data_IF_786821808979
#
_entry.id   IF_786821808979
#
_cell.length_a   1.000
_cell.length_b   1.000
_cell.length_c   1.000
_cell.angle_alpha   90.00
_cell.angle_beta   90.00
_cell.angle_gamma   90.00
#
_symmetry.space_group_name_H-M   'P 1'
#
loop_
_entity.id
_entity.type
_entity.pdbx_description
1 polymer ?
#
# COMPACT_ATOMS: atom_id res chain seq x y z
N UNK A 1 -11.90 -0.14 -13.70
CA UNK A 1 -13.09 0.24 -12.35
C UNK A 1 -12.26 1.03 -11.07
N UNK A 2 -12.47 2.48 -10.73
CA UNK A 2 -11.94 3.30 -10.09
C UNK A 2 -11.75 2.54 -8.41
N UNK A 3 -10.61 2.08 -7.70
CA UNK A 3 -10.68 1.46 -6.13
C UNK A 3 -11.13 2.82 -5.20
N UNK A 4 -12.35 2.39 -4.78
CA UNK A 4 -12.62 3.34 -3.32
C UNK A 4 -12.15 2.92 -2.04
N UNK A 5 -12.63 3.82 -1.63
CA UNK A 5 -12.26 3.44 -0.08
C UNK A 5 -13.10 2.24 0.90
N UNK A 6 -13.96 1.42 0.35
CA UNK A 6 -15.01 0.68 0.60
C UNK A 6 -14.18 -0.73 0.38
N UNK A 7 -13.43 -0.94 -0.97
CA UNK A 7 -12.51 -1.45 -1.48
C UNK A 7 -11.16 -2.18 -0.63
N UNK A 8 -10.60 -0.92 0.49
CA UNK A 8 -9.54 -0.73 1.00
C UNK A 8 -9.73 -2.01 2.30
N UNK A 9 -11.20 -1.14 2.88
CA UNK A 9 -11.19 -1.43 4.49
C UNK A 9 -12.09 -2.98 4.50
N UNK A 10 -12.24 -3.36 5.93
CA UNK A 10 -12.92 -4.65 5.93
C UNK A 10 -14.13 -4.49 5.70
N UNK A 11 -15.12 -5.54 5.13
CA UNK A 11 -14.71 -7.06 4.94
C UNK A 11 -14.24 -7.07 3.73
N UNK A 12 -13.95 -6.20 2.94
CA UNK A 12 -13.61 -6.31 1.57
C UNK A 12 -12.45 -6.70 1.08
N UNK A 13 -11.91 -5.22 1.92
CA UNK A 13 -10.37 -4.83 1.82
C UNK A 13 -9.48 -5.55 2.81
N UNK A 14 -8.16 -5.47 3.55
CA UNK A 14 -7.31 -5.94 4.78
C UNK A 14 -7.19 -4.43 5.59
N UNK A 15 -7.68 -3.44 5.30
CA UNK A 15 -7.66 -2.71 6.64
C UNK A 15 -8.59 -2.55 7.48
N UNK A 16 -8.43 -3.58 8.56
CA UNK A 16 -9.39 -3.31 9.96
C UNK A 16 -9.41 -1.71 10.74
N UNK A 17 -10.69 -1.28 10.59
CA UNK A 17 -10.50 0.33 10.96
C UNK A 17 -10.18 -0.18 12.70
N UNK A 18 -10.63 -1.15 13.29
CA UNK A 18 -10.63 -0.97 14.28
C UNK A 18 -8.97 -1.95 15.16
N UNK A 19 -8.61 -2.83 14.32
CA UNK A 19 -7.36 -3.41 14.41
C UNK A 19 -6.39 -2.38 14.00
N UNK A 20 -6.39 -1.71 13.63
CA UNK A 20 -4.98 -0.52 12.35
C UNK A 20 -5.32 0.89 13.19
N UNK A 21 -6.68 1.07 13.42
CA UNK A 21 -6.86 2.28 13.42
C UNK A 21 -7.30 2.62 14.98
N UNK A 22 -7.23 1.97 16.14
CA UNK A 22 -7.85 1.81 17.63
C UNK A 22 -7.28 3.13 18.01
N UNK A 23 -9.20 4.26 18.49
CA UNK A 23 -9.17 4.84 18.97
C UNK A 23 -9.72 6.42 17.50
N UNK A 24 -9.42 5.87 16.37
CA UNK A 24 -10.11 6.40 15.86
C UNK A 24 -11.58 6.45 15.14
N UNK A 25 -12.60 7.37 15.61
CA UNK A 25 -13.46 6.94 14.46
C UNK A 25 -13.54 6.59 12.89
N UNK A 26 -14.57 6.35 12.65
CA UNK A 26 -15.02 5.13 11.12
C UNK A 26 -14.64 6.42 9.82
N UNK A 27 -15.28 7.76 10.24
CA UNK A 27 -14.62 9.02 9.10
C UNK A 27 -13.48 8.96 9.58
N UNK A 28 -12.79 9.20 10.27
CA UNK A 28 -11.49 9.58 10.45
C UNK A 28 -10.93 8.79 9.97
N UNK A 29 -10.86 7.12 9.48
CA UNK A 29 -10.05 6.42 9.28
C UNK A 29 -10.51 6.36 7.44
N UNK A 30 -12.02 6.58 7.22
CA UNK A 30 -11.78 6.91 5.44
C UNK A 30 -11.62 8.02 4.91
N UNK A 31 -11.31 8.68 5.76
CA UNK A 31 -10.82 10.31 5.08
C UNK A 31 -9.52 10.35 5.20
N UNK A 32 -8.54 8.92 6.00
CA UNK A 32 -7.45 9.05 5.88
C UNK A 32 -7.04 7.70 4.89
N UNK A 33 -7.73 7.10 4.60
CA UNK A 33 -8.12 5.72 3.17
C UNK A 33 -7.65 6.58 2.21
N UNK A 34 -9.15 7.47 2.35
CA UNK A 34 -9.06 7.97 0.86
C UNK A 34 -7.63 9.23 0.42
N UNK A 35 -7.09 9.85 1.39
CA UNK A 35 -5.86 10.79 1.26
C UNK A 35 -4.89 9.70 0.50
N UNK A 36 -4.86 8.48 1.70
CA UNK A 36 -3.99 7.26 1.04
C UNK A 36 -4.30 6.79 -0.74
N UNK A 37 -5.65 6.63 -1.37
CA UNK A 37 -5.94 6.69 -2.04
C UNK A 37 -5.64 7.96 -3.55
N UNK A 38 -5.88 9.28 -3.14
CA UNK A 38 -5.42 10.64 -3.85
C UNK A 38 -4.00 10.38 -3.82
N UNK A 39 -3.46 10.06 -2.80
CA UNK A 39 -1.74 10.09 -3.27
C UNK A 39 -1.21 8.74 -4.29
N UNK A 40 -2.27 7.76 -4.09
CA UNK A 40 -2.14 6.76 -5.29
C UNK A 40 -2.29 6.96 -6.25
N UNK A 41 -3.21 7.45 -6.49
CA UNK A 41 -3.87 8.54 -8.42
C UNK A 41 -2.64 9.08 -8.85
N UNK A 42 -2.12 10.15 -8.07
CA UNK A 42 -1.14 10.66 -8.35
C UNK A 42 0.22 9.98 -9.08
N UNK A 43 0.79 8.84 -7.75
CA UNK A 43 1.73 7.95 -8.24
C UNK A 43 1.60 6.82 -9.13
N UNK A 44 0.34 6.30 -9.50
CA UNK A 44 0.04 5.54 -10.92
C UNK A 44 -0.58 6.25 -11.85
N UNK A 45 -0.20 7.75 -12.26
CA UNK A 45 -0.68 8.52 -13.32
C UNK A 45 -0.51 7.84 -14.67
N UNK A 46 0.84 7.25 -14.38
CA UNK A 46 1.46 6.59 -15.53
C UNK A 46 1.07 5.21 -16.24
N UNK A 47 0.37 4.40 -15.47
CA UNK A 47 -0.15 3.20 -15.83
C UNK A 47 -1.52 3.47 -16.81
N UNK A 48 -1.51 2.88 -18.28
CA UNK A 48 -2.42 3.28 -18.87
C UNK A 48 -3.44 2.11 -18.88
N UNK A 49 -3.18 0.86 -18.57
CA UNK A 49 -3.67 -0.19 -18.37
C UNK A 49 -4.74 -0.34 -17.25
N UNK A 50 -5.97 0.12 -17.15
CA UNK A 50 -7.22 0.27 -15.75
C UNK A 50 -6.84 -0.92 -14.68
N UNK A 51 -6.31 -2.39 -15.47
CA UNK A 51 -6.43 -3.22 -14.17
C UNK A 51 -5.63 -3.21 -13.40
N UNK A 52 -4.01 -3.28 -14.14
CA UNK A 52 -2.80 -2.88 -13.17
C UNK A 52 -2.45 -1.85 -12.51
N UNK A 53 -3.57 -0.63 -13.44
CA UNK A 53 -3.46 0.86 -12.34
C UNK A 53 -3.86 0.78 -11.08
N UNK A 54 -5.36 -0.20 -11.00
CA UNK A 54 -6.33 -0.01 -9.73
C UNK A 54 -5.15 -1.45 -9.01
N UNK A 55 -4.59 -2.17 -9.47
CA UNK A 55 -4.13 -2.87 -8.39
C UNK A 55 -2.75 -2.18 -7.69
N UNK A 56 -2.08 -1.75 -8.63
CA UNK A 56 -1.35 -0.35 -8.15
C UNK A 56 -1.64 0.37 -7.12
N UNK A 57 -2.59 1.11 -7.31
CA UNK A 57 -2.98 2.02 -6.66
C UNK A 57 -3.62 1.60 -5.00
N UNK A 58 -4.16 0.20 -5.09
CA UNK A 58 -4.61 -0.54 -3.97
C UNK A 58 -3.15 -1.35 -3.03
N UNK A 59 -2.02 -1.35 -3.78
CA UNK A 59 -1.29 -1.93 -3.39
C UNK A 59 -0.11 -0.75 -2.52
N UNK A 60 -0.01 0.56 -3.21
CA UNK A 60 -0.03 2.17 -2.37
C UNK A 60 -0.29 1.87 -1.19
N UNK A 61 -2.03 2.17 -1.37
CA UNK A 61 -2.92 2.43 -0.47
C UNK A 61 -2.80 1.64 0.80
N UNK A 62 -2.49 -0.03 0.75
CA UNK A 62 -1.94 -0.68 1.82
C UNK A 62 -0.90 -0.31 2.41
N UNK A 63 0.48 0.07 1.61
CA UNK A 63 1.63 0.23 1.96
C UNK A 63 1.80 1.65 2.98
N UNK A 64 1.02 2.29 2.36
CA UNK A 64 0.56 3.93 3.43
C UNK A 64 -0.02 3.21 4.49
N UNK A 65 -1.13 2.81 4.46
CA UNK A 65 -1.96 2.42 5.69
C UNK A 65 -0.92 1.92 7.22
N UNK A 66 -0.06 0.34 6.24
CA UNK A 66 0.71 -0.28 7.34
C UNK A 66 1.77 0.60 7.94
N UNK A 67 2.51 1.37 6.62
CA UNK A 67 3.48 2.00 7.58
C UNK A 67 2.94 3.22 8.40
N UNK A 68 1.84 3.58 8.31
CA UNK A 68 1.41 4.47 9.20
C UNK A 68 1.26 3.97 10.65
N UNK A 69 0.17 2.67 10.60
CA UNK A 69 0.35 2.40 11.69
C UNK A 69 1.67 1.31 12.36
N UNK A 70 2.47 0.86 11.70
CA UNK A 70 3.97 1.12 12.00
C UNK A 70 4.83 1.87 12.63
N UNK A 71 4.35 3.25 11.92
CA UNK A 71 4.86 4.18 12.64
C UNK A 71 4.53 4.72 14.02
N UNK A 72 3.10 4.14 13.90
CA UNK A 72 2.53 5.03 15.34
C UNK A 72 2.95 3.81 16.18
N UNK A 73 3.03 2.82 16.05
CA UNK A 73 3.53 1.52 17.55
C UNK A 73 5.08 1.66 17.52
N UNK A 74 5.92 2.04 16.83
CA UNK A 74 7.41 1.86 17.23
C UNK A 74 7.18 3.54 17.62
N UNK A 75 6.81 4.22 17.71
CA UNK A 75 6.83 5.30 17.90
C UNK A 75 6.28 5.89 19.79
N UNK A 76 5.43 4.98 20.05
CA UNK A 76 4.66 5.16 20.66
C UNK A 76 5.83 4.65 22.18
N UNK A 77 6.13 5.73 23.28
CA UNK A 77 7.26 5.49 24.00
C UNK A 77 6.35 3.74 25.08
N UNK A 78 7.03 3.05 25.25
CA UNK A 78 6.57 2.05 26.41
C UNK A 78 6.25 2.32 27.08
N UNK A 79 4.63 2.73 27.70
CA UNK A 79 4.24 2.74 28.87
C UNK A 79 3.89 1.97 29.56
N UNK A 80 4.22 0.50 28.51
CA UNK A 80 3.65 -0.61 28.94
C UNK A 80 4.81 -1.10 30.12
N UNK A 81 4.47 -1.05 31.27
CA UNK A 81 5.37 -1.10 32.53
C UNK A 81 5.58 -2.21 32.06
N UNK A 82 7.26 -2.65 33.06
CA UNK A 82 8.36 -3.64 33.09
C UNK A 82 7.72 -4.79 33.91
N UNK A 83 6.51 -4.84 33.94
CA UNK A 83 5.97 -5.91 35.00
C UNK A 83 5.23 -7.02 34.65
N UNK A 84 4.98 -7.48 33.23
CA UNK A 84 4.52 -8.42 32.29
C UNK A 84 5.35 -8.60 31.07
N UNK A 85 6.01 -9.62 31.40
CA UNK A 85 6.81 -10.08 30.06
C UNK A 85 6.11 -10.79 28.85
N UNK A 86 4.61 -11.26 29.26
CA UNK A 86 3.84 -11.26 27.99
C UNK A 86 3.72 -10.37 27.05
N UNK A 87 3.83 -9.09 27.73
CA UNK A 87 2.68 -8.11 27.11
C UNK A 87 3.99 -7.06 26.13
N UNK A 88 5.52 -7.21 26.29
CA UNK A 88 6.10 -7.10 25.56
C UNK A 88 6.73 -7.98 24.05
N UNK A 89 6.57 -8.99 24.71
CA UNK A 89 6.55 -10.16 23.09
C UNK A 89 5.23 -10.12 22.37
N UNK A 90 3.86 -9.79 22.83
CA UNK A 90 3.50 -9.52 22.14
C UNK A 90 3.10 -8.24 21.15
N UNK A 91 3.98 -7.08 21.76
CA UNK A 91 4.08 -5.87 20.89
C UNK A 91 4.86 -5.83 19.70
N UNK A 92 5.98 -6.87 20.31
CA UNK A 92 7.09 -6.94 19.26
C UNK A 92 6.64 -7.88 18.25
N UNK A 93 5.43 -9.25 18.74
CA UNK A 93 5.07 -9.88 17.35
C UNK A 93 3.91 -8.75 16.53
N UNK A 94 3.09 -7.96 17.20
CA UNK A 94 2.54 -7.18 16.16
C UNK A 94 2.96 -6.27 15.50
N UNK A 95 4.20 -6.01 15.64
CA UNK A 95 4.88 -4.45 14.92
C UNK A 95 5.55 -5.40 13.89
N UNK A 96 5.81 -6.58 14.34
CA UNK A 96 6.63 -7.78 13.02
C UNK A 96 5.67 -7.85 12.35
N UNK A 97 4.50 -8.69 12.69
CA UNK A 97 3.39 -8.60 11.30
C UNK A 97 3.01 -7.51 11.00
N UNK A 98 2.76 -6.27 10.84
CA UNK A 98 2.29 -5.08 10.31
C UNK A 98 3.61 -5.05 9.94
N UNK A 99 4.97 -4.66 10.07
CA UNK A 99 5.87 -4.58 9.28
C UNK A 99 5.82 -5.48 8.04
N UNK A 100 5.96 -6.89 7.91
CA UNK A 100 5.55 -7.83 7.08
C UNK A 100 4.74 -7.68 6.07
N UNK A 101 3.95 -6.94 6.79
CA UNK A 101 2.68 -6.54 6.01
C UNK A 101 2.77 -5.22 4.87
N UNK A 102 3.25 -4.63 5.19
CA UNK A 102 4.08 -3.21 5.55
C UNK A 102 4.77 -3.45 4.06
N UNK A 103 5.66 -4.13 4.09
CA UNK A 103 7.05 -4.48 3.08
C UNK A 103 6.27 -5.26 1.85
N UNK A 104 5.69 -6.55 2.33
CA UNK A 104 4.58 -7.18 1.19
C UNK A 104 3.86 -6.38 0.22
N UNK A 105 3.10 -5.32 0.81
CA UNK A 105 2.40 -4.47 0.27
C UNK A 105 3.42 -3.06 -0.66
N UNK A 106 4.76 -3.17 0.07
CA UNK A 106 5.47 -2.31 -1.32
C UNK A 106 6.08 -3.27 -2.16
N UNK A 107 6.59 -3.67 -1.86
CA UNK A 107 6.96 -5.15 -2.67
C UNK A 107 5.99 -5.50 -4.01
N UNK A 108 4.54 -5.48 -3.70
CA UNK A 108 3.50 -5.85 -4.69
C UNK A 108 3.50 -4.22 -5.70
N UNK A 109 3.69 -3.39 -4.57
CA UNK A 109 3.81 -2.06 -5.61
C UNK A 109 5.06 -2.07 -6.45
N UNK A 110 6.23 -2.30 -5.99
CA UNK A 110 7.34 -1.64 -6.57
C UNK A 110 7.53 -2.63 -7.85
N UNK A 111 7.29 -4.38 -7.72
CA UNK A 111 7.05 -4.96 -8.79
C UNK A 111 5.94 -4.54 -10.11
N UNK A 112 4.90 -3.88 -10.00
CA UNK A 112 4.08 -3.99 -10.80
C UNK A 112 4.49 -1.93 -11.49
N UNK A 113 4.82 -1.50 -11.22
CA UNK A 113 5.68 -0.15 -11.74
C UNK A 113 6.95 -0.55 -12.24
N UNK A 114 7.79 -1.64 -11.91
CA UNK A 114 9.11 -2.19 -12.83
C UNK A 114 8.17 -2.67 -13.98
N UNK A 115 7.34 -3.50 -14.18
CA UNK A 115 7.04 -4.56 -15.01
C UNK A 115 6.16 -3.54 -15.98
N UNK A 116 5.82 -1.69 -15.49
CA UNK A 116 4.66 -0.78 -16.30
C UNK A 116 6.08 -0.68 -17.25
N UNK A 117 7.45 0.07 -16.68
CA UNK A 117 9.12 0.20 -17.21
C UNK A 117 9.45 -0.65 -18.03
N UNK A 118 9.27 -1.81 -17.89
CA UNK A 118 9.51 -2.78 -18.83
C UNK A 118 8.65 -2.86 -20.16
N UNK A 119 7.15 -2.45 -20.26
CA UNK A 119 6.73 -2.64 -21.40
C UNK A 119 6.98 -0.98 -22.16
N UNK A 120 7.11 -0.13 -21.71
CA UNK A 120 7.21 0.94 -22.66
C UNK A 120 8.96 0.91 -23.07
N UNK A 121 9.89 -0.19 -22.44
CA UNK A 121 10.87 -0.21 -23.26
C UNK A 121 10.41 -1.30 -24.51
N UNK A 122 9.84 -1.94 -24.42
CA UNK A 122 9.56 -2.86 -25.05
C UNK A 122 8.70 -2.79 -26.64
N UNK A 123 8.09 -1.70 -25.84
CA UNK A 123 7.61 -0.80 -26.91
C UNK A 123 7.99 0.37 -27.96
N UNK A 124 9.24 0.69 -27.29
CA UNK A 124 9.96 1.73 -27.72
C UNK A 124 10.84 1.25 -29.08
N UNK A 125 11.52 -0.25 -28.02
CA UNK A 125 12.40 -1.53 -29.20
C UNK A 125 11.76 -1.26 -30.76
N UNK A 126 10.06 -2.20 -30.06
CA UNK A 126 9.25 -2.55 -31.59
C UNK A 126 8.74 -1.40 -32.56
N UNK A 127 8.97 -0.08 -31.61
CA UNK A 127 8.72 0.99 -32.88
C UNK A 127 9.83 1.49 -33.44
N UNK A 128 11.21 1.50 -33.06
CA UNK A 128 12.41 2.01 -33.58
C UNK A 128 12.64 1.17 -34.71
N UNK A 129 12.25 -0.58 -34.58
CA UNK A 129 12.54 -1.42 -35.27
C UNK A 129 11.67 -0.94 -36.66
N UNK A 130 10.64 -0.97 -36.56
CA UNK A 130 9.77 -0.62 -37.65
C UNK A 130 9.98 0.38 -38.48
N UNK A 131 10.39 1.23 -37.76
CA UNK A 131 10.65 2.77 -38.69
C UNK A 131 12.22 2.27 -39.33
N UNK A 132 12.72 1.37 -38.76
CA UNK A 132 14.25 1.28 -39.68
C UNK A 132 13.95 0.25 -40.86
N UNK A 133 13.21 -1.29 -40.32
CA UNK A 133 12.91 -2.10 -41.65
C UNK A 133 11.76 -1.53 -42.71
N UNK A 134 11.25 -0.15 -42.22
CA UNK A 134 10.18 0.06 -43.34
C UNK A 134 10.73 1.23 -44.42
N UNK A 135 12.06 0.89 -44.79
CA UNK A 135 12.57 1.84 -45.78
C UNK A 135 13.42 1.73 -46.71
#
# INVERSE_FOLDING_TARGET
MSVSVADLLSPVGRIDPAVHFPGETTRQVEARVQAYLTDATTRTAAFTDETTGDEARTAWAYYRAYYAVHQRISNLPSSVAFTDEGSSSYLVAQMQMIKDERDAAWDEFTELVDLLDAEDEDTAFTTLRSLRDGN
#
